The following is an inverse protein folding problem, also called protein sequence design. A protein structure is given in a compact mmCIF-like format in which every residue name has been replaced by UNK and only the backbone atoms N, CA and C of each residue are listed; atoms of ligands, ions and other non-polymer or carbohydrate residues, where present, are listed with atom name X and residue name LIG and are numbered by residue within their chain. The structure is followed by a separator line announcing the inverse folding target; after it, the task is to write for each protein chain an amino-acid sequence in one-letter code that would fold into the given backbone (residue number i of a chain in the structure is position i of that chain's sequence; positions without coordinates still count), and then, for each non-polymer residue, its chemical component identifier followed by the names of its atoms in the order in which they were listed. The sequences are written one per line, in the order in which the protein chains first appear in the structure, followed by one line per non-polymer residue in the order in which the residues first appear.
data_IF_489844617848
#
_entry.id   IF_489844617848
#
_cell.length_a   1.000
_cell.length_b   1.000
_cell.length_c   1.000
_cell.angle_alpha   90.00
_cell.angle_beta   90.00
_cell.angle_gamma   90.00
#
_symmetry.space_group_name_H-M   'P 1'
#
loop_
_entity.id
_entity.type
_entity.pdbx_description
1 polymer ?
#
# COMPACT_ATOMS: atom_id res chain seq x y z
N UNK A 1 41.21 34.33 -76.76
CA UNK A 1 41.18 35.83 -76.32
C UNK A 1 39.50 35.58 -76.15
N UNK A 2 39.11 35.94 -74.89
CA UNK A 2 39.49 36.25 -73.39
C UNK A 2 39.70 35.02 -72.43
N UNK A 3 40.91 34.45 -71.69
CA UNK A 3 40.92 34.02 -70.68
C UNK A 3 40.06 35.06 -69.40
N UNK A 4 39.87 34.08 -67.95
CA UNK A 4 40.34 33.95 -66.61
C UNK A 4 39.66 33.09 -66.94
N UNK A 5 39.92 31.85 -65.89
CA UNK A 5 39.55 30.85 -64.51
C UNK A 5 39.71 31.36 -63.56
N UNK A 6 39.19 30.68 -62.49
CA UNK A 6 39.26 30.63 -61.17
C UNK A 6 38.51 31.93 -60.58
N UNK A 7 37.90 31.78 -59.54
CA UNK A 7 37.50 31.21 -58.29
C UNK A 7 36.46 30.03 -57.85
N UNK A 8 36.85 28.95 -58.05
CA UNK A 8 36.27 28.01 -56.60
C UNK A 8 35.80 28.05 -55.40
N UNK A 9 34.83 28.35 -55.03
CA UNK A 9 34.11 28.52 -53.63
C UNK A 9 34.32 27.09 -53.31
N UNK A 10 35.08 26.36 -53.55
CA UNK A 10 35.26 24.91 -52.83
C UNK A 10 35.53 24.84 -51.36
N UNK A 11 34.67 25.08 -50.23
CA UNK A 11 35.06 24.45 -49.29
C UNK A 11 33.57 24.01 -48.22
N UNK A 12 33.19 22.85 -48.97
CA UNK A 12 32.23 21.99 -47.79
C UNK A 12 33.40 20.97 -47.03
N UNK A 13 33.59 21.58 -46.17
CA UNK A 13 34.36 21.13 -44.83
C UNK A 13 33.16 21.25 -43.70
N UNK A 14 32.77 19.52 -43.04
CA UNK A 14 31.83 19.07 -42.29
C UNK A 14 31.76 20.21 -41.18
N UNK A 15 30.70 20.77 -41.30
CA UNK A 15 29.39 21.44 -39.90
C UNK A 15 29.58 21.52 -38.81
N UNK A 16 30.51 20.36 -37.97
CA UNK A 16 30.23 19.83 -36.85
C UNK A 16 31.15 20.50 -35.28
N UNK A 17 32.25 21.69 -35.67
CA UNK A 17 33.01 22.25 -35.11
C UNK A 17 32.51 23.90 -35.22
N UNK A 18 31.94 24.71 -35.49
CA UNK A 18 31.84 26.24 -35.72
C UNK A 18 30.94 26.62 -34.77
N UNK A 19 31.45 27.88 -33.93
CA UNK A 19 30.70 27.87 -33.00
C UNK A 19 29.82 29.10 -33.37
N UNK A 20 28.45 29.20 -33.59
CA UNK A 20 27.69 29.88 -34.41
C UNK A 20 27.29 31.44 -33.65
N UNK A 21 27.85 32.29 -34.41
CA UNK A 21 27.39 33.41 -34.10
C UNK A 21 26.66 34.17 -33.00
N UNK A 22 26.91 35.02 -32.08
CA UNK A 22 25.98 35.03 -30.68
C UNK A 22 24.73 36.03 -31.30
N UNK A 23 23.95 36.33 -30.87
CA UNK A 23 23.19 37.62 -30.66
C UNK A 23 24.00 38.76 -29.69
N UNK A 24 24.99 38.67 -29.17
CA UNK A 24 25.32 39.98 -28.73
C UNK A 24 26.36 40.21 -29.90
N UNK A 25 26.86 39.26 -30.52
CA UNK A 25 27.83 39.51 -31.61
C UNK A 25 27.11 40.27 -33.03
N UNK A 26 25.96 40.21 -32.79
CA UNK A 26 24.51 40.79 -33.68
C UNK A 26 23.82 41.93 -33.51
N UNK A 27 24.33 42.54 -32.21
CA UNK A 27 23.09 44.07 -31.75
C UNK A 27 23.66 45.06 -32.57
N UNK A 28 22.84 45.65 -32.95
CA UNK A 28 23.29 46.33 -34.19
C UNK A 28 24.12 47.82 -33.52
N UNK A 29 23.55 48.22 -32.08
CA UNK A 29 24.16 49.35 -31.17
C UNK A 29 24.92 48.95 -30.32
N UNK A 30 26.00 49.20 -29.91
CA UNK A 30 27.03 49.06 -28.69
C UNK A 30 26.61 48.84 -27.29
N UNK A 31 25.73 50.35 -27.76
CA UNK A 31 25.43 51.01 -26.17
C UNK A 31 23.92 50.25 -25.73
N UNK A 32 23.27 49.57 -26.48
CA UNK A 32 22.37 48.46 -26.00
C UNK A 32 22.57 47.71 -25.35
N UNK A 33 23.56 46.69 -25.77
CA UNK A 33 23.91 45.64 -25.29
C UNK A 33 25.06 45.75 -24.29
N UNK A 34 25.45 47.12 -23.72
CA UNK A 34 26.36 47.41 -22.80
C UNK A 34 25.25 47.62 -21.80
N UNK A 35 24.27 48.51 -21.88
CA UNK A 35 22.92 48.72 -20.80
C UNK A 35 21.88 47.60 -20.82
N UNK A 36 22.10 46.35 -21.31
CA UNK A 36 21.90 45.54 -21.26
C UNK A 36 22.28 43.95 -20.97
N UNK A 37 23.75 44.52 -20.25
CA UNK A 37 24.79 43.14 -20.44
C UNK A 37 24.76 43.24 -18.09
N UNK A 38 25.01 41.65 -18.26
CA UNK A 38 24.90 41.58 -16.58
C UNK A 38 26.18 41.60 -16.31
N UNK A 39 26.36 42.30 -14.96
CA UNK A 39 27.72 42.66 -14.13
C UNK A 39 28.11 41.61 -13.70
N UNK A 40 27.53 40.50 -13.58
CA UNK A 40 28.52 39.13 -13.19
C UNK A 40 28.62 38.46 -13.59
N UNK A 41 28.21 37.84 -15.24
CA UNK A 41 28.23 36.95 -16.30
C UNK A 41 29.06 37.84 -17.11
N UNK A 42 28.96 39.33 -17.15
CA UNK A 42 29.69 39.92 -18.39
C UNK A 42 28.72 39.67 -20.21
N UNK A 43 27.89 38.46 -19.69
CA UNK A 43 27.12 38.03 -21.08
C UNK A 43 25.51 39.41 -21.13
N UNK A 44 25.16 39.22 -22.41
CA UNK A 44 23.71 39.68 -21.98
C UNK A 44 22.80 38.90 -21.55
N UNK A 45 22.05 40.41 -20.84
CA UNK A 45 20.91 39.23 -20.14
C UNK A 45 20.21 38.23 -20.43
N UNK A 46 20.12 37.53 -19.67
CA UNK A 46 18.87 36.23 -20.02
C UNK A 46 17.66 36.84 -19.45
N UNK A 47 16.43 36.57 -20.60
CA UNK A 47 14.96 36.34 -19.52
C UNK A 47 15.21 35.17 -18.76
N UNK A 48 14.32 35.54 -17.26
CA UNK A 48 14.18 36.83 -16.48
C UNK A 48 14.87 37.44 -16.30
N UNK A 49 15.14 38.67 -16.27
CA UNK A 49 15.79 39.68 -15.57
C UNK A 49 15.59 39.95 -14.22
N UNK A 50 16.33 39.82 -13.35
CA UNK A 50 15.71 40.12 -12.15
C UNK A 50 16.50 42.21 -11.50
N UNK A 51 15.57 42.36 -10.98
CA UNK A 51 16.64 43.40 -10.42
C UNK A 51 16.56 43.65 -8.85
N UNK A 52 17.25 44.09 -8.05
CA UNK A 52 17.38 44.61 -6.46
C UNK A 52 16.57 45.47 -6.23
N UNK A 53 15.97 46.02 -4.71
CA UNK A 53 15.40 47.33 -4.44
C UNK A 53 15.75 48.42 -4.98
N UNK A 54 17.33 48.52 -5.13
CA UNK A 54 17.78 49.59 -5.93
C UNK A 54 17.58 49.51 -7.01
N UNK A 55 16.64 48.96 -8.20
CA UNK A 55 16.74 49.32 -9.53
C UNK A 55 18.27 48.71 -10.26
N UNK A 56 18.75 47.63 -9.81
CA UNK A 56 20.04 47.06 -9.97
C UNK A 56 19.48 46.10 -10.90
N UNK A 57 20.53 45.76 -12.15
CA UNK A 57 19.77 44.44 -12.88
C UNK A 57 20.96 43.39 -13.41
N UNK A 58 20.46 42.39 -13.38
CA UNK A 58 21.15 41.15 -13.70
C UNK A 58 20.26 40.16 -13.99
N UNK A 59 21.01 38.96 -14.63
CA UNK A 59 20.10 37.74 -15.23
C UNK A 59 19.62 37.11 -13.86
N UNK A 60 18.36 36.49 -13.65
CA UNK A 60 18.32 35.18 -12.60
C UNK A 60 19.28 34.54 -11.92
N UNK A 61 19.73 33.87 -13.02
CA UNK A 61 20.63 32.45 -12.79
C UNK A 61 21.91 33.28 -11.62
N UNK A 62 22.16 34.23 -12.02
CA UNK A 62 23.01 35.36 -11.65
C UNK A 62 23.13 35.76 -9.82
N UNK A 63 21.68 36.35 -9.94
CA UNK A 63 21.39 37.27 -8.86
C UNK A 63 21.33 36.62 -7.55
N UNK A 64 20.47 34.91 -8.42
CA UNK A 64 20.08 34.44 -6.99
C UNK A 64 21.26 33.47 -6.30
N UNK A 65 22.50 33.70 -7.17
CA UNK A 65 23.64 33.26 -5.97
C UNK A 65 24.40 34.37 -5.36
N UNK A 66 23.78 35.60 -5.34
CA UNK A 66 24.45 36.43 -3.94
C UNK A 66 23.74 36.62 -3.30
N UNK A 67 24.28 36.92 -1.86
CA UNK A 67 23.31 37.79 -0.70
C UNK A 67 23.27 39.00 -0.83
N UNK A 68 23.97 39.97 -1.58
CA UNK A 68 23.84 41.32 -1.79
C UNK A 68 24.44 41.84 -3.03
N UNK A 69 23.44 42.83 -3.83
CA UNK A 69 23.80 42.72 -5.06
C UNK A 69 25.02 43.51 -5.01
N UNK A 70 25.87 43.11 -6.18
CA UNK A 70 27.35 43.17 -6.44
C UNK A 70 27.61 44.56 -6.87
N UNK A 71 26.31 45.78 -7.31
CA UNK A 71 26.54 46.97 -7.32
C UNK A 71 26.48 47.82 -6.43
N UNK A 72 24.99 47.73 -5.60
CA UNK A 72 24.77 48.48 -4.41
C UNK A 72 25.06 48.27 -3.24
N UNK A 73 25.74 47.20 -2.69
CA UNK A 73 25.42 45.88 -2.28
C UNK A 73 24.59 45.88 -0.79
N UNK A 74 23.38 46.50 -1.35
CA UNK A 74 22.35 45.96 -0.54
C UNK A 74 21.66 44.61 -0.60
N UNK A 75 21.09 44.25 0.93
CA UNK A 75 21.19 42.66 1.11
C UNK A 75 19.98 41.97 0.02
N UNK A 76 19.71 41.25 -0.46
CA UNK A 76 18.86 40.14 -1.22
C UNK A 76 18.51 39.04 -0.38
N UNK A 77 17.32 39.76 0.70
CA UNK A 77 17.21 38.39 1.30
C UNK A 77 16.02 38.05 1.09
N UNK A 78 14.69 36.89 1.31
CA UNK A 78 14.03 36.11 0.32
C UNK A 78 12.45 37.52 0.22
N UNK A 79 12.73 37.55 -1.12
CA UNK A 79 11.67 38.20 -1.83
C UNK A 79 12.24 39.83 -2.48
N UNK A 80 13.65 39.88 -2.27
CA UNK A 80 13.93 41.23 -2.65
C UNK A 80 14.46 41.20 -3.84
N UNK A 81 14.49 40.31 -4.90
CA UNK A 81 14.66 40.76 -6.48
C UNK A 81 13.29 40.51 -6.59
N UNK A 82 12.90 41.38 -7.71
CA UNK A 82 11.72 41.49 -8.01
C UNK A 82 11.89 41.08 -10.08
N UNK A 83 10.89 40.75 -10.68
CA UNK A 83 11.34 40.58 -12.16
C UNK A 83 11.19 41.80 -12.56
N UNK A 84 11.98 42.45 -13.42
CA UNK A 84 11.66 43.31 -14.52
C UNK A 84 11.25 43.43 -15.70
N UNK A 85 9.95 43.39 -15.84
CA UNK A 85 8.99 43.39 -17.09
C UNK A 85 9.50 44.20 -18.33
N UNK A 86 10.22 45.39 -17.85
CA UNK A 86 10.52 46.43 -19.55
C UNK A 86 12.10 45.82 -19.43
N UNK A 87 12.82 45.74 -18.39
CA UNK A 87 14.00 44.98 -19.36
C UNK A 87 14.02 43.90 -19.91
N UNK A 88 13.37 43.03 -19.50
CA UNK A 88 12.46 41.32 -20.53
C UNK A 88 12.19 42.10 -22.02
N UNK A 89 11.38 43.21 -22.12
CA UNK A 89 10.72 44.03 -22.96
C UNK A 89 12.08 44.43 -24.02
N UNK A 90 12.99 44.84 -23.41
CA UNK A 90 13.69 46.17 -23.97
C UNK A 90 14.53 44.51 -24.72
N UNK A 91 14.95 43.84 -23.60
CA UNK A 91 15.90 42.43 -24.24
C UNK A 91 15.32 41.88 -25.82
N UNK A 92 13.85 41.68 -25.81
CA UNK A 92 13.01 40.77 -26.63
C UNK A 92 12.85 41.93 -28.25
N UNK A 93 13.10 43.20 -27.30
CA UNK A 93 13.35 44.56 -28.88
C UNK A 93 14.37 44.52 -29.63
N UNK A 94 15.34 44.39 -28.91
CA UNK A 94 16.43 44.47 -29.15
C UNK A 94 17.02 44.02 -30.49
N UNK A 95 17.48 45.33 -31.10
CA UNK A 95 17.77 45.02 -32.30
C UNK A 95 19.06 44.29 -33.19
N UNK A 96 19.05 43.53 -34.18
CA UNK A 96 20.35 42.76 -34.13
C UNK A 96 19.87 42.47 -35.46
N UNK A 97 21.01 42.36 -36.23
CA UNK A 97 21.61 42.19 -37.79
C UNK A 97 20.85 40.70 -37.66
N UNK A 98 20.52 40.08 -38.80
CA UNK A 98 20.10 38.87 -39.82
C UNK A 98 21.67 38.03 -39.67
N UNK A 99 21.30 36.71 -38.65
CA UNK A 99 22.99 35.75 -39.29
C UNK A 99 23.62 35.62 -40.12
N UNK A 100 22.38 35.71 -41.47
CA UNK A 100 23.22 35.77 -42.87
C UNK A 100 23.86 37.19 -43.03
N UNK A 101 23.57 38.08 -42.29
CA UNK A 101 24.70 39.21 -42.61
C UNK A 101 26.27 39.18 -42.31
N UNK A 102 26.20 37.84 -41.84
CA UNK A 102 27.82 38.00 -41.14
C UNK A 102 28.42 36.54 -41.83
N UNK A 103 29.51 36.68 -42.12
CA UNK A 103 30.54 35.40 -42.60
C UNK A 103 31.69 35.07 -41.52
N UNK A 104 31.97 33.64 -41.13
CA UNK A 104 33.07 33.61 -40.92
C UNK A 104 34.38 33.67 -41.45
N UNK A 105 35.53 34.69 -40.80
CA UNK A 105 36.37 34.83 -41.64
C UNK A 105 37.48 33.85 -41.17
N UNK A 106 37.97 33.16 -41.67
CA UNK A 106 38.52 32.07 -41.25
C UNK A 106 40.42 32.22 -40.78
N UNK A 107 41.12 33.57 -41.48
CA UNK A 107 42.57 33.75 -41.39
C UNK A 107 42.15 34.72 -39.66
N UNK A 108 41.51 35.08 -39.55
CA UNK A 108 40.84 36.14 -38.28
C UNK A 108 40.07 35.60 -37.27
N UNK A 109 39.97 34.41 -37.36
CA UNK A 109 38.85 33.36 -36.71
C UNK A 109 37.83 34.14 -35.94
N UNK A 110 36.71 34.89 -37.00
CA UNK A 110 35.98 35.65 -36.03
C UNK A 110 34.85 35.73 -37.24
N UNK A 111 33.43 36.13 -36.74
CA UNK A 111 32.71 36.82 -37.60
C UNK A 111 33.11 38.17 -37.91
N UNK A 112 32.46 38.21 -38.83
CA UNK A 112 32.84 39.41 -40.16
C UNK A 112 31.68 40.04 -41.06
N UNK A 113 30.70 41.24 -40.66
CA UNK A 113 30.21 41.73 -42.08
C UNK A 113 30.34 41.34 -43.83
N UNK A 114 28.85 40.45 -43.91
CA UNK A 114 28.97 40.43 -45.28
C UNK A 114 28.51 41.63 -46.52
N UNK A 115 28.86 42.05 -47.05
CA UNK A 115 28.26 43.45 -47.84
C UNK A 115 27.15 42.90 -48.95
N UNK A 116 27.50 41.54 -48.99
CA UNK A 116 26.69 40.50 -49.48
C UNK A 116 25.54 39.41 -49.07
N UNK A 117 25.88 39.31 -47.97
CA UNK A 117 24.85 39.29 -46.62
C UNK A 117 22.85 39.59 -46.61
N UNK A 118 22.40 39.29 -46.32
CA UNK A 118 21.26 39.43 -45.43
C UNK A 118 21.23 41.16 -44.62
N UNK A 119 20.96 42.24 -45.66
CA UNK A 119 20.98 43.64 -44.83
C UNK A 119 19.76 43.93 -43.82
N UNK A 120 19.14 42.86 -43.46
CA UNK A 120 17.72 42.98 -42.74
C UNK A 120 18.12 43.29 -40.85
N UNK A 121 17.59 44.20 -40.37
CA UNK A 121 17.79 44.18 -39.05
C UNK A 121 16.56 43.98 -38.40
N UNK A 122 16.18 42.96 -37.55
CA UNK A 122 14.79 42.37 -36.54
C UNK A 122 15.10 42.75 -35.41
N UNK A 123 14.19 42.12 -34.80
CA UNK A 123 14.81 42.32 -33.17
C UNK A 123 15.22 40.61 -32.52
N UNK A 124 15.56 40.44 -31.44
CA UNK A 124 15.57 39.16 -30.61
C UNK A 124 14.37 37.92 -30.61
N UNK A 125 13.52 39.08 -30.35
CA UNK A 125 11.94 38.01 -30.26
C UNK A 125 11.36 37.94 -32.06
N UNK A 126 11.97 38.67 -32.91
CA UNK A 126 11.47 38.39 -34.49
C UNK A 126 12.04 37.60 -35.60
N UNK A 127 13.67 37.87 -34.70
CA UNK A 127 14.88 36.67 -35.27
C UNK A 127 14.50 35.28 -36.24
N UNK A 128 13.85 34.49 -35.46
CA UNK A 128 13.31 32.89 -35.53
C UNK A 128 12.37 33.18 -36.85
N UNK A 129 11.39 34.10 -36.34
CA UNK A 129 10.12 34.06 -37.77
C UNK A 129 11.30 34.68 -39.06
N UNK A 130 12.07 35.65 -38.95
CA UNK A 130 12.78 36.22 -40.06
C UNK A 130 13.66 34.61 -40.79
N UNK A 131 14.41 34.58 -39.96
CA UNK A 131 15.31 33.32 -40.60
C UNK A 131 14.40 32.51 -41.30
N UNK A 132 13.00 31.62 -40.60
CA UNK A 132 12.28 31.09 -42.11
C UNK A 132 11.68 31.43 -43.62
N UNK A 133 11.92 32.74 -42.91
CA UNK A 133 11.44 33.86 -44.55
C UNK A 133 12.91 34.50 -45.06
N UNK A 134 14.24 34.48 -44.39
CA UNK A 134 15.19 35.08 -45.28
C UNK A 134 15.57 34.78 -46.38
N UNK A 135 15.88 35.51 -47.61
CA UNK A 135 15.87 35.51 -49.09
C UNK A 135 17.77 34.71 -49.30
N UNK A 136 18.42 34.99 -47.95
CA UNK A 136 19.47 34.68 -48.18
C UNK A 136 19.93 33.33 -47.73
N UNK A 137 18.99 32.80 -46.88
CA UNK A 137 19.03 31.41 -46.95
C UNK A 137 19.97 30.17 -47.40
N UNK A 138 20.93 30.06 -47.05
CA UNK A 138 21.15 28.79 -48.06
C UNK A 138 20.42 27.25 -48.27
N UNK A 139 20.02 26.83 -49.38
CA UNK A 139 19.57 25.95 -49.67
C UNK A 139 19.47 24.56 -50.70
N UNK A 140 19.16 23.83 -49.95
CA UNK A 140 19.85 22.43 -50.93
C UNK A 140 18.51 22.09 -51.73
N UNK A 141 19.02 22.16 -52.93
CA UNK A 141 17.94 22.08 -54.32
C UNK A 141 17.13 20.59 -54.06
N UNK A 142 15.87 20.56 -54.15
CA UNK A 142 15.71 19.54 -54.00
C UNK A 142 15.40 18.17 -54.96
N UNK A 143 15.48 18.71 -56.32
CA UNK A 143 15.68 17.85 -57.36
C UNK A 143 16.91 16.42 -56.94
N UNK A 144 16.19 15.30 -57.27
CA UNK A 144 17.19 14.04 -57.24
C UNK A 144 18.50 13.94 -57.54
N UNK A 145 19.77 13.79 -56.93
CA UNK A 145 21.05 14.31 -58.11
C UNK A 145 21.62 15.71 -57.80
N UNK A 146 20.70 16.34 -57.58
CA UNK A 146 21.50 18.18 -57.29
C UNK A 146 22.39 18.21 -55.86
N UNK A 147 22.93 18.31 -55.82
CA UNK A 147 23.81 18.38 -54.02
C UNK A 147 24.37 20.33 -53.93
N UNK A 148 23.62 21.04 -55.18
CA UNK A 148 23.74 22.44 -54.94
C UNK A 148 23.23 23.02 -54.10
N UNK A 149 23.94 24.22 -53.26
CA UNK A 149 23.06 24.44 -52.24
C UNK A 149 23.24 26.40 -52.82
N UNK A 150 22.17 26.80 -52.92
CA UNK A 150 21.40 27.91 -53.71
C UNK A 150 20.78 28.52 -52.57
N UNK A 151 20.97 30.66 -52.73
CA UNK A 151 20.18 31.22 -52.17
C UNK A 151 19.03 30.94 -52.38
N UNK A 152 18.09 31.44 -51.15
CA UNK A 152 16.75 30.73 -51.44
C UNK A 152 16.25 32.26 -52.50
N UNK A 153 16.81 33.09 -52.78
CA UNK A 153 16.56 34.59 -53.17
C UNK A 153 17.13 33.94 -55.50
N UNK A 154 17.80 32.96 -55.33
CA UNK A 154 18.73 32.86 -56.41
C UNK A 154 17.95 31.23 -57.11
N UNK A 155 16.97 30.16 -55.70
CA UNK A 155 16.29 29.22 -56.19
C UNK A 155 15.58 28.94 -57.93
N UNK A 156 15.27 29.99 -57.84
CA UNK A 156 13.78 30.38 -58.96
C UNK A 156 15.01 29.98 -60.55
N UNK A 157 15.62 30.91 -60.32
CA UNK A 157 17.00 30.74 -61.89
C UNK A 157 18.16 29.65 -61.78
N UNK A 158 18.03 29.11 -60.38
CA UNK A 158 18.88 27.34 -60.61
C UNK A 158 17.89 26.92 -60.88
N UNK A 159 16.67 26.32 -60.61
CA UNK A 159 15.51 25.53 -61.04
C UNK A 159 15.30 25.58 -62.80
N UNK A 160 15.42 26.93 -63.58
CA UNK A 160 15.57 27.19 -64.51
C UNK A 160 16.59 26.16 -65.47
N UNK A 161 17.41 26.70 -64.65
CA UNK A 161 19.16 26.35 -65.39
C UNK A 161 19.30 24.38 -64.95
N UNK A 162 18.84 24.27 -64.11
CA UNK A 162 19.12 22.51 -63.39
C UNK A 162 19.16 21.75 -64.12
N UNK A 163 20.23 20.42 -63.89
CA UNK A 163 20.12 19.53 -65.20
C UNK A 163 19.69 18.48 -64.28
N UNK A 164 19.15 18.17 -63.40
CA UNK A 164 18.25 17.06 -62.72
C UNK A 164 16.52 17.75 -62.85
N UNK A 165 16.25 18.51 -63.36
CA UNK A 165 15.28 18.76 -63.51
C UNK A 165 13.98 17.46 -63.32
N UNK A 166 13.41 17.36 -62.30
CA UNK A 166 12.11 16.21 -62.47
C UNK A 166 11.03 16.23 -63.01
N UNK A 167 9.80 15.55 -63.42
CA UNK A 167 8.83 15.69 -63.41
C UNK A 167 8.15 15.60 -62.40
N UNK A 168 6.88 16.29 -62.04
CA UNK A 168 5.95 16.29 -60.97
C UNK A 168 4.82 15.81 -61.43
N UNK A 169 3.84 15.06 -60.30
CA UNK A 169 2.46 14.47 -60.39
C UNK A 169 2.20 15.75 -59.69
N UNK A 170 0.48 16.02 -60.27
CA UNK A 170 -0.14 16.53 -59.57
C UNK A 170 -0.39 16.51 -58.30
N UNK A 171 -0.30 17.30 -57.04
CA UNK A 171 -0.76 17.08 -56.39
C UNK A 171 -2.55 16.45 -55.58
N UNK A 172 -3.34 16.66 -56.30
CA UNK A 172 -4.78 16.37 -56.60
C UNK A 172 -4.49 15.03 -56.96
N UNK A 173 -4.79 14.25 -56.33
CA UNK A 173 -4.83 12.89 -55.89
C UNK A 173 -5.88 11.98 -57.67
N UNK A 174 -6.52 12.65 -57.38
CA UNK A 174 -7.57 12.35 -58.86
C UNK A 174 -6.82 12.61 -60.65
N UNK A 175 -6.41 13.80 -60.21
CA UNK A 175 -5.82 14.15 -61.60
C UNK A 175 -4.17 13.82 -61.70
N UNK A 176 -4.20 12.85 -62.78
CA UNK A 176 -3.11 11.93 -63.16
C UNK A 176 -2.04 13.06 -64.06
N UNK A 177 -2.12 14.41 -64.23
CA UNK A 177 -1.04 14.87 -64.69
C UNK A 177 -0.04 15.49 -64.43
N UNK A 178 1.08 14.98 -65.28
CA UNK A 178 2.52 14.63 -64.82
C UNK A 178 3.22 15.64 -65.42
N UNK A 179 4.24 16.81 -65.09
CA UNK A 179 5.32 17.57 -66.15
C UNK A 179 5.92 18.70 -65.30
N UNK A 180 6.66 19.34 -65.77
CA UNK A 180 7.85 20.34 -65.02
C UNK A 180 7.16 20.76 -64.33
N UNK A 181 8.02 21.38 -63.06
CA UNK A 181 7.35 22.70 -62.25
C UNK A 181 6.59 23.30 -62.35
N UNK A 182 7.08 24.34 -63.71
CA UNK A 182 6.59 25.56 -64.32
C UNK A 182 5.06 25.31 -65.02
N UNK A 183 5.24 23.92 -66.12
CA UNK A 183 3.98 23.51 -66.36
C UNK A 183 2.94 22.92 -65.74
N UNK A 184 3.38 22.45 -64.10
CA UNK A 184 2.54 21.91 -63.03
C UNK A 184 1.57 22.94 -63.00
N UNK A 185 2.40 24.44 -62.24
CA UNK A 185 2.23 25.31 -61.61
C UNK A 185 0.91 25.37 -62.72
N UNK A 186 1.04 25.69 -63.80
CA UNK A 186 0.02 26.33 -64.96
C UNK A 186 -1.21 25.67 -65.22
N UNK A 187 -1.15 24.23 -65.12
CA UNK A 187 -2.02 23.45 -64.64
C UNK A 187 -2.71 23.32 -64.04
N UNK A 188 -2.21 23.53 -62.68
CA UNK A 188 -2.86 23.48 -61.31
C UNK A 188 -3.67 24.91 -61.30
N UNK A 189 -2.80 26.20 -61.81
CA UNK A 189 -3.60 27.31 -61.85
C UNK A 189 -5.10 27.06 -62.73
N UNK A 190 -4.99 26.97 -63.80
CA UNK A 190 -5.86 26.65 -64.86
C UNK A 190 -6.72 25.84 -64.66
N UNK A 191 -7.01 24.47 -64.16
CA UNK A 191 -7.83 23.68 -63.17
C UNK A 191 -8.15 23.63 -62.33
N UNK A 192 -7.72 24.56 -61.35
CA UNK A 192 -7.93 24.77 -59.72
C UNK A 192 -9.14 24.55 -59.82
N UNK A 193 -10.43 25.35 -60.39
CA UNK A 193 -11.46 24.75 -60.15
C UNK A 193 -12.38 23.52 -60.25
N UNK A 194 -11.78 22.70 -61.45
CA UNK A 194 -11.90 21.57 -61.12
C UNK A 194 -11.29 20.52 -60.26
N UNK A 195 -10.03 20.81 -60.27
CA UNK A 195 -9.28 20.08 -58.60
C UNK A 195 -10.64 20.52 -57.12
N UNK A 196 -11.09 21.63 -57.04
CA UNK A 196 -11.39 21.92 -56.06
C UNK A 196 -13.30 21.21 -56.43
N UNK A 197 -13.58 21.09 -57.30
CA UNK A 197 -14.90 20.58 -57.39
C UNK A 197 -15.34 18.87 -56.88
N UNK A 198 -13.80 18.72 -57.59
CA UNK A 198 -13.51 17.02 -57.50
C UNK A 198 -13.10 16.72 -56.60
N UNK A 199 -12.43 17.11 -55.16
CA UNK A 199 -12.27 17.23 -54.28
C UNK A 199 -13.30 17.60 -53.31
N UNK A 200 -14.75 18.40 -53.45
CA UNK A 200 -15.71 18.48 -52.61
C UNK A 200 -16.45 17.56 -52.90
N UNK A 201 -16.57 17.07 -54.38
CA UNK A 201 -17.32 15.56 -54.08
C UNK A 201 -16.86 14.07 -53.35
N UNK A 202 -15.59 13.97 -53.75
CA UNK A 202 -15.20 13.22 -52.76
C UNK A 202 -15.57 13.18 -51.09
N UNK A 203 -15.28 14.86 -50.09
CA UNK A 203 -15.68 15.18 -49.27
C UNK A 203 -17.06 14.79 -48.95
N UNK A 204 -17.98 15.30 -50.10
CA UNK A 204 -19.71 15.05 -49.89
C UNK A 204 -19.84 13.56 -49.81
N UNK A 205 -19.08 12.51 -50.76
CA UNK A 205 -19.04 11.37 -49.97
C UNK A 205 -18.54 10.59 -49.16
N UNK A 206 -17.62 11.35 -48.40
CA UNK A 206 -17.06 10.52 -47.15
C UNK A 206 -17.98 10.98 -46.52
N UNK A 207 -18.44 12.08 -46.13
CA UNK A 207 -19.66 13.00 -45.29
C UNK A 207 -20.88 11.96 -45.34
N UNK A 208 -21.44 11.49 -46.41
CA UNK A 208 -22.69 10.99 -46.59
C UNK A 208 -22.13 9.43 -46.08
N UNK A 209 -21.09 8.93 -46.39
CA UNK A 209 -21.10 7.56 -45.86
C UNK A 209 -20.66 7.36 -44.27
N UNK A 210 -20.19 8.47 -43.68
CA UNK A 210 -20.17 8.77 -42.37
C UNK A 210 -22.03 9.13 -41.66
N UNK A 211 -22.39 9.80 -42.81
CA UNK A 211 -23.63 9.73 -41.81
C UNK A 211 -24.52 8.45 -41.81
N UNK A 212 -24.48 7.81 -42.67
CA UNK A 212 -25.03 6.69 -42.86
C UNK A 212 -24.47 5.52 -41.32
N UNK A 213 -23.13 5.44 -41.49
CA UNK A 213 -22.23 4.84 -40.35
C UNK A 213 -22.96 5.69 -39.23
N UNK A 214 -23.11 6.39 -38.97
CA UNK A 214 -23.98 7.22 -37.46
C UNK A 214 -25.04 6.48 -37.61
N UNK A 215 -25.96 6.98 -38.46
CA UNK A 215 -27.53 5.97 -38.12
C UNK A 215 -27.52 4.91 -38.18
N UNK A 216 -26.80 3.96 -38.40
CA UNK A 216 -26.64 2.31 -38.11
C UNK A 216 -26.32 2.38 -36.76
N UNK A 217 -25.32 3.04 -36.01
CA UNK A 217 -24.53 3.30 -34.79
C UNK A 217 -25.58 3.52 -34.02
N UNK A 218 -26.94 4.47 -34.30
CA UNK A 218 -27.77 5.40 -33.35
C UNK A 218 -28.88 4.09 -33.27
N UNK A 219 -29.18 3.55 -34.72
CA UNK A 219 -30.23 2.29 -34.38
C UNK A 219 -29.80 0.89 -33.33
N UNK A 220 -28.41 0.27 -33.88
CA UNK A 220 -27.95 -0.56 -32.52
C UNK A 220 -28.05 0.08 -31.21
N UNK A 221 -27.82 1.36 -30.94
CA UNK A 221 -27.82 1.93 -29.36
C UNK A 221 -29.65 1.84 -28.94
N UNK A 222 -29.97 2.07 -29.91
CA UNK A 222 -31.60 2.19 -29.53
C UNK A 222 -32.00 1.16 -28.93
N UNK A 223 -31.96 -0.02 -29.99
CA UNK A 223 -31.94 -1.34 -29.33
C UNK A 223 -31.46 -1.99 -28.32
N UNK A 224 -30.16 -1.49 -27.88
CA UNK A 224 -29.69 -1.50 -26.79
C UNK A 224 -30.15 -1.14 -25.73
N UNK A 225 -30.51 0.14 -25.82
CA UNK A 225 -31.25 1.04 -24.47
C UNK A 225 -32.45 0.49 -24.27
N UNK A 226 -33.45 -0.12 -25.02
CA UNK A 226 -34.57 -0.94 -25.27
C UNK A 226 -34.73 -2.15 -24.35
N UNK A 227 -33.52 -2.96 -24.26
CA UNK A 227 -32.88 -3.75 -23.59
C UNK A 227 -32.72 -3.86 -22.06
N UNK A 228 -31.82 -3.06 -22.11
CA UNK A 228 -31.59 -1.91 -21.05
C UNK A 228 -32.83 -1.43 -19.89
N UNK A 229 -33.96 -1.04 -20.80
CA UNK A 229 -34.98 -0.67 -20.04
C UNK A 229 -35.81 -2.25 -19.74
N UNK A 230 -36.16 -2.85 -20.13
CA UNK A 230 -36.65 -4.57 -19.57
C UNK A 230 -35.90 -4.55 -19.08
N UNK A 231 -34.20 -5.05 -18.65
CA UNK A 231 -34.35 -5.35 -17.69
C UNK A 231 -34.16 -4.37 -16.11
N UNK A 232 -34.44 -3.33 -16.31
CA UNK A 232 -34.86 -2.77 -15.45
C UNK A 232 -35.84 -2.97 -14.67
N UNK A 233 -37.15 -3.06 -15.42
CA UNK A 233 -38.38 -3.33 -15.35
C UNK A 233 -38.21 -4.55 -14.19
N UNK A 234 -37.05 -5.56 -14.97
CA UNK A 234 -36.98 -6.99 -14.35
C UNK A 234 -36.39 -7.00 -12.79
N UNK A 235 -35.53 -6.24 -13.05
CA UNK A 235 -34.74 -5.87 -11.41
C UNK A 235 -35.58 -5.53 -10.52
N UNK A 236 -36.82 -4.59 -10.81
CA UNK A 236 -37.55 -3.84 -9.91
C UNK A 236 -38.44 -4.90 -9.38
N UNK A 237 -39.02 -5.79 -10.42
CA UNK A 237 -40.21 -6.81 -9.87
C UNK A 237 -39.35 -7.68 -9.12
N UNK A 238 -37.99 -8.03 -9.16
CA UNK A 238 -37.10 -9.01 -7.99
C UNK A 238 -36.94 -8.21 -7.19
N UNK A 239 -36.82 -6.72 -7.02
CA UNK A 239 -36.80 -6.20 -5.30
C UNK A 239 -38.06 -6.53 -4.38
N UNK A 240 -39.46 -6.24 -5.05
CA UNK A 240 -40.27 -5.66 -4.75
C UNK A 240 -40.66 -7.95 -4.17
N UNK A 241 -40.39 -8.77 -4.93
CA UNK A 241 -40.38 -10.20 -4.34
C UNK A 241 -39.54 -10.29 -3.64
N UNK A 242 -38.59 -9.79 -3.37
CA UNK A 242 -37.13 -9.87 -2.49
C UNK A 242 -37.87 -9.46 -0.71
N UNK A 243 -38.19 -8.25 -0.89
CA UNK A 243 -39.16 -7.52 -0.05
C UNK A 243 -40.30 -8.44 0.97
N UNK A 244 -40.85 -8.74 0.37
CA UNK A 244 -42.09 -9.64 0.36
C UNK A 244 -41.79 -11.03 0.98
N UNK A 245 -40.40 -11.51 0.20
CA UNK A 245 -39.92 -12.30 0.83
C UNK A 245 -39.60 -12.65 2.26
N UNK A 246 -38.26 -11.50 2.20
CA UNK A 246 -37.62 -10.42 3.63
C UNK A 246 -38.78 -10.49 4.86
N UNK A 247 -39.95 -10.32 4.51
CA UNK A 247 -41.11 -9.86 5.72
C UNK A 247 -41.51 -10.83 5.87
N UNK A 248 -41.74 -11.92 4.82
CA UNK A 248 -42.39 -13.15 5.91
C UNK A 248 -41.49 -13.98 6.26
N UNK A 249 -39.99 -14.38 6.25
CA UNK A 249 -39.03 -14.43 6.64
C UNK A 249 -39.04 -14.19 8.21
N UNK A 250 -39.46 -12.54 8.20
CA UNK A 250 -39.13 -11.50 9.25
C UNK A 250 -40.26 -12.36 10.46
N UNK A 251 -41.49 -12.43 9.62
CA UNK A 251 -42.79 -12.76 10.57
C UNK A 251 -42.59 -14.86 11.33
N UNK A 252 -41.90 -15.48 10.45
CA UNK A 252 -41.60 -16.13 11.10
C UNK A 252 -40.52 -16.51 12.35
N UNK A 253 -39.93 -15.97 12.09
CA UNK A 253 -38.80 -15.59 13.05
C UNK A 253 -39.18 -14.75 14.54
N UNK A 254 -39.64 -13.82 14.42
CA UNK A 254 -40.91 -13.59 15.18
C UNK A 254 -41.82 -14.51 15.95
N UNK A 255 -42.37 -15.28 15.30
CA UNK A 255 -43.25 -16.44 15.71
C UNK A 255 -42.37 -17.46 16.29
N UNK A 256 -41.34 -18.26 15.21
CA UNK A 256 -40.25 -18.84 16.30
C UNK A 256 -39.87 -18.20 18.05
N UNK A 257 -39.35 -17.31 17.80
CA UNK A 257 -38.59 -17.06 19.04
C UNK A 257 -39.98 -16.11 19.85
N UNK A 258 -41.33 -16.16 19.40
CA UNK A 258 -42.12 -16.18 21.05
C UNK A 258 -42.13 -18.16 21.29
N UNK A 259 -42.27 -18.51 21.01
CA UNK A 259 -42.17 -19.99 20.85
C UNK A 259 -41.21 -20.99 21.85
N UNK A 260 -39.97 -20.43 21.26
CA UNK A 260 -38.78 -20.45 22.24
C UNK A 260 -39.02 -19.37 23.49
N UNK A 261 -39.81 -17.92 23.68
CA UNK A 261 -39.67 -17.57 25.13
C UNK A 261 -40.94 -18.62 25.95
N UNK A 262 -41.51 -19.10 25.23
CA UNK A 262 -42.82 -20.11 26.05
C UNK A 262 -42.02 -21.36 26.42
N UNK A 263 -41.13 -22.13 25.73
CA UNK A 263 -40.28 -23.02 25.78
C UNK A 263 -39.53 -22.85 27.46
N UNK A 264 -38.92 -22.03 27.33
CA UNK A 264 -37.96 -21.46 28.13
C UNK A 264 -38.75 -20.90 29.73
N UNK A 265 -39.66 -20.48 29.50
CA UNK A 265 -40.88 -20.32 30.75
C UNK A 265 -41.22 -21.37 31.71
N UNK A 266 -41.93 -22.65 30.56
CA UNK A 266 -42.28 -23.90 31.07
C UNK A 266 -40.95 -24.29 31.81
N UNK A 267 -40.05 -24.86 31.13
CA UNK A 267 -38.05 -25.46 31.53
C UNK A 267 -37.94 -24.58 32.88
N UNK A 268 -38.16 -23.53 33.25
CA UNK A 268 -37.67 -22.86 34.24
C UNK A 268 -38.49 -22.88 35.80
N UNK A 269 -39.91 -23.79 35.52
CA UNK A 269 -40.64 -24.31 36.89
C UNK A 269 -40.02 -25.75 36.95
N UNK A 270 -39.87 -26.38 36.20
CA UNK A 270 -38.84 -27.53 36.05
C UNK A 270 -37.97 -28.02 37.48
N UNK A 271 -36.85 -27.05 36.93
CA UNK A 271 -35.69 -27.04 37.56
C UNK A 271 -36.23 -26.07 38.69
N UNK A 272 -36.71 -25.55 39.28
CA UNK A 272 -37.35 -24.92 40.54
C UNK A 272 -37.14 -26.44 41.64
N UNK A 273 -38.53 -27.04 41.11
CA UNK A 273 -39.00 -28.02 41.41
C UNK A 273 -37.34 -28.99 42.56
N UNK A 274 -36.83 -29.11 40.85
CA UNK A 274 -35.34 -30.40 41.20
C UNK A 274 -35.03 -29.73 42.07
N UNK A 275 -34.69 -28.68 42.34
CA UNK A 275 -33.91 -27.79 43.17
C UNK A 275 -34.09 -28.13 44.86
N UNK A 276 -35.33 -27.71 45.14
CA UNK A 276 -35.91 -28.14 46.44
C UNK A 276 -35.45 -29.58 46.80
N UNK A 277 -35.74 -30.67 46.24
CA UNK A 277 -35.35 -32.15 46.35
C UNK A 277 -33.75 -32.15 46.80
N UNK A 278 -32.81 -31.92 46.17
CA UNK A 278 -31.57 -31.34 46.06
C UNK A 278 -30.88 -31.37 47.51
N UNK A 279 -31.88 -30.07 47.96
CA UNK A 279 -31.70 -29.12 49.32
C UNK A 279 -31.99 -30.31 50.04
N UNK A 280 -32.89 -31.37 50.17
CA UNK A 280 -33.49 -31.99 51.26
C UNK A 280 -32.73 -33.26 51.30
N UNK A 281 -32.03 -33.62 50.47
CA UNK A 281 -31.04 -34.94 50.49
C UNK A 281 -29.63 -34.81 51.00
N UNK A 282 -29.31 -32.92 51.00
CA UNK A 282 -27.79 -33.27 50.97
C UNK A 282 -28.06 -32.79 52.48
N UNK A 283 -28.47 -32.30 53.21
CA UNK A 283 -29.12 -32.26 54.98
C UNK A 283 -29.28 -33.76 55.64
N UNK A 284 -29.72 -34.91 54.84
CA UNK A 284 -29.78 -36.07 55.61
C UNK A 284 -28.64 -36.70 55.63
N UNK A 285 -27.57 -36.21 54.53
CA UNK A 285 -26.20 -37.18 54.30
C UNK A 285 -25.12 -36.24 55.90
N UNK A 286 -25.40 -35.11 56.01
CA UNK A 286 -24.41 -34.78 56.90
C UNK A 286 -24.29 -35.61 58.38
N UNK A 287 -25.15 -36.86 59.04
CA UNK A 287 -24.58 -37.60 60.04
C UNK A 287 -25.12 -39.10 60.03
N UNK A 288 -24.51 -39.56 58.72
CA UNK A 288 -24.47 -40.85 58.56
C UNK A 288 -23.33 -41.45 58.98
N UNK A 289 -22.81 -41.96 59.66
CA UNK A 289 -22.02 -43.05 60.20
C UNK A 289 -21.38 -43.99 59.05
N UNK A 290 -20.25 -43.64 58.78
CA UNK A 290 -19.61 -44.56 57.99
C UNK A 290 -18.36 -45.47 57.93
N UNK A 291 -18.68 -46.59 57.82
CA UNK A 291 -17.78 -47.81 57.85
C UNK A 291 -17.09 -48.44 57.04
N UNK A 292 -15.55 -48.15 57.21
CA UNK A 292 -14.38 -48.51 56.18
C UNK A 292 -13.63 -49.92 56.81
N UNK A 293 -13.35 -50.77 56.02
CA UNK A 293 -12.18 -51.71 56.26
C UNK A 293 -11.31 -51.91 55.16
N UNK A 294 -9.94 -52.25 55.90
CA UNK A 294 -9.09 -52.07 54.77
C UNK A 294 -7.97 -53.53 55.12
N UNK A 295 -7.62 -54.24 54.50
CA UNK A 295 -7.24 -55.68 54.94
C UNK A 295 -5.68 -55.63 54.50
N UNK A 296 -4.51 -55.22 55.16
CA UNK A 296 -3.31 -55.03 54.53
C UNK A 296 -2.49 -56.70 54.55
N UNK A 297 -2.63 -57.06 53.57
CA UNK A 297 -2.54 -58.24 53.11
C UNK A 297 -0.77 -58.64 52.94
N UNK A 298 0.16 -59.63 53.69
CA UNK A 298 1.26 -59.99 53.63
C UNK A 298 2.04 -58.75 54.58
N UNK A 299 1.49 -58.33 55.37
CA UNK A 299 2.03 -56.92 56.46
C UNK A 299 3.53 -57.10 56.91
N UNK A 300 3.76 -58.57 57.25
CA UNK A 300 5.01 -58.61 57.79
C UNK A 300 6.30 -58.64 56.68
N UNK A 301 6.06 -58.84 55.34
CA UNK A 301 6.73 -58.79 53.94
C UNK A 301 7.14 -57.02 53.97
N UNK A 302 5.66 -56.27 54.24
CA UNK A 302 5.29 -54.98 53.58
C UNK A 302 6.24 -54.30 54.84
N UNK A 303 5.97 -54.47 56.37
CA UNK A 303 6.76 -53.84 57.24
C UNK A 303 8.53 -54.11 56.63
N UNK A 304 8.57 -55.04 56.88
CA UNK A 304 10.12 -55.33 56.28
C UNK A 304 10.79 -54.62 55.13
N UNK A 305 10.21 -54.68 54.29
CA UNK A 305 10.38 -53.92 53.16
C UNK A 305 10.11 -51.91 53.49
N UNK A 306 9.65 -51.76 54.56
CA UNK A 306 9.59 -49.99 55.33
C UNK A 306 8.56 -49.89 54.22
N UNK A 307 7.88 -49.73 52.95
CA UNK A 307 6.77 -49.18 52.00
C UNK A 307 5.87 -48.81 52.56
N UNK A 308 5.60 -47.77 52.41
CA UNK A 308 4.11 -46.96 52.71
C UNK A 308 2.90 -47.42 52.18
N UNK A 309 1.78 -47.91 52.87
CA UNK A 309 0.62 -48.71 51.68
C UNK A 309 -0.51 -47.52 52.06
N UNK A 310 -1.55 -47.78 50.92
CA UNK A 310 -2.67 -47.07 50.93
C UNK A 310 -4.07 -47.62 50.89
N UNK A 311 -5.33 -47.52 51.51
CA UNK A 311 -6.64 -48.07 50.82
C UNK A 311 -6.87 -47.72 50.07
N UNK A 312 -7.81 -48.03 49.13
CA UNK A 312 -9.31 -47.85 48.38
C UNK A 312 -9.50 -46.62 49.31
N UNK A 313 -10.22 -45.15 48.36
CA UNK A 313 -10.80 -44.48 48.75
C UNK A 313 -12.20 -44.74 49.00
N UNK A 314 -12.69 -44.45 50.13
CA UNK A 314 -13.80 -44.08 50.77
C UNK A 314 -14.61 -43.09 51.05
N UNK A 315 -16.24 -42.87 50.54
CA UNK A 315 -16.66 -41.71 50.56
C UNK A 315 -17.28 -41.25 51.77
N UNK A 316 -17.09 -40.37 52.66
CA UNK A 316 -17.94 -39.91 53.88
C UNK A 316 -18.43 -38.46 53.70
N UNK A 317 -19.42 -38.13 54.10
CA UNK A 317 -19.95 -36.53 53.65
C UNK A 317 -19.90 -35.89 52.49
N UNK A 318 -19.99 -36.28 51.55
CA UNK A 318 -19.36 -36.03 50.38
C UNK A 318 -18.18 -35.94 49.55
N UNK A 319 -17.24 -36.15 50.83
CA UNK A 319 -15.64 -36.05 50.31
C UNK A 319 -15.14 -37.75 50.10
N UNK A 320 -13.47 -37.67 49.28
CA UNK A 320 -12.96 -39.05 49.36
C UNK A 320 -12.13 -39.15 50.40
N UNK A 321 -12.12 -40.60 50.85
CA UNK A 321 -11.04 -40.74 52.10
C UNK A 321 -10.44 -41.86 51.98
N UNK A 322 -8.99 -42.04 52.61
CA UNK A 322 -8.20 -43.18 52.62
C UNK A 322 -7.70 -43.17 54.01
N UNK A 323 -7.47 -44.27 53.70
CA UNK A 323 -6.20 -44.76 55.19
C UNK A 323 -4.68 -45.22 54.77
N UNK A 324 -4.06 -44.14 55.11
CA UNK A 324 -2.52 -44.60 55.11
C UNK A 324 -1.78 -45.53 56.08
N UNK A 325 -1.24 -46.24 55.66
CA UNK A 325 -0.10 -47.05 56.88
C UNK A 325 1.26 -46.16 56.21
N UNK A 326 1.70 -45.47 57.43
CA UNK A 326 3.47 -44.99 57.36
C UNK A 326 4.09 -45.39 58.54
N UNK A 327 5.69 -46.27 57.84
CA UNK A 327 6.47 -46.70 58.18
C UNK A 327 7.90 -45.93 58.51
N UNK A 328 7.84 -45.22 59.68
CA UNK A 328 8.62 -44.34 60.18
C UNK A 328 10.12 -45.21 59.96
N UNK A 329 11.20 -44.83 60.08
CA UNK A 329 12.62 -45.06 60.08
C UNK A 329 13.12 -45.68 61.81
N UNK A 330 12.57 -45.18 62.67
CA UNK A 330 13.15 -45.94 63.98
C UNK A 330 11.74 -46.50 64.23
N UNK A 331 11.47 -47.68 63.74
CA UNK A 331 10.49 -48.81 63.19
C UNK A 331 9.46 -48.65 64.01
N UNK A 332 8.47 -47.00 64.46
CA UNK A 332 7.16 -47.11 64.67
C UNK A 332 6.11 -47.20 63.44
N UNK A 333 4.47 -48.02 63.68
CA UNK A 333 3.75 -48.13 62.57
C UNK A 333 2.72 -46.95 62.82
N UNK A 334 2.54 -46.19 61.66
CA UNK A 334 1.44 -45.12 62.03
C UNK A 334 0.42 -45.50 60.98
N UNK A 335 -0.93 -45.38 61.47
CA UNK A 335 -1.84 -45.66 60.57
C UNK A 335 -2.64 -44.62 60.86
N UNK A 336 -3.37 -43.27 59.73
CA UNK A 336 -3.93 -42.52 59.92
C UNK A 336 -4.80 -42.12 58.43
N UNK A 337 -5.71 -41.68 58.67
CA UNK A 337 -6.83 -41.46 57.74
C UNK A 337 -6.23 -39.65 56.88
N UNK A 338 -6.51 -39.63 55.96
CA UNK A 338 -6.55 -38.52 55.10
C UNK A 338 -7.67 -38.10 54.08
N UNK A 339 -7.81 -36.74 53.81
CA UNK A 339 -9.17 -36.07 53.24
C UNK A 339 -8.74 -36.11 51.36
N UNK A 340 -9.13 -36.75 50.60
CA UNK A 340 -8.61 -36.57 49.72
C UNK A 340 -8.80 -35.88 48.81
N UNK A 341 -8.34 -34.73 48.19
CA UNK A 341 -8.37 -33.72 46.84
C UNK A 341 -9.67 -32.57 47.54
N UNK A 342 -9.05 -31.72 48.71
CA UNK A 342 -10.22 -31.41 49.15
C UNK A 342 -10.06 -30.04 48.65
N UNK A 343 -11.45 -29.05 47.63
CA UNK A 343 -11.62 -28.35 47.29
C UNK A 343 -11.60 -27.10 47.57
N UNK A 344 -10.61 -27.02 48.92
CA UNK A 344 -11.02 -26.04 50.03
C UNK A 344 -12.09 -25.86 50.79
N UNK A 345 -11.85 -26.72 51.70
CA UNK A 345 -13.46 -26.87 53.07
C UNK A 345 -12.17 -27.02 54.04
N UNK A 346 -13.03 -26.54 55.50
CA UNK A 346 -12.80 -27.24 56.39
C UNK A 346 -14.03 -28.43 56.95
N UNK A 347 -13.10 -29.41 57.30
CA UNK A 347 -14.17 -30.86 57.24
C UNK A 347 -13.76 -31.20 58.61
N UNK A 348 -14.55 -31.03 59.70
CA UNK A 348 -14.64 -31.22 61.23
C UNK A 348 -15.10 -32.90 61.19
N UNK A 349 -14.62 -33.80 61.04
CA UNK A 349 -14.58 -35.37 61.60
C UNK A 349 -14.22 -36.19 62.99
N UNK A 350 -15.46 -36.89 63.18
CA UNK A 350 -15.63 -37.61 64.35
C UNK A 350 -15.39 -39.14 63.86
N UNK A 351 -14.10 -40.07 64.17
CA UNK A 351 -14.09 -41.63 63.82
C UNK A 351 -13.32 -42.31 65.13
N UNK A 352 -13.46 -43.28 64.53
CA UNK A 352 -12.73 -44.13 65.57
C UNK A 352 -11.84 -45.11 64.50
N UNK A 353 -10.60 -45.62 64.79
CA UNK A 353 -9.89 -46.50 63.97
C UNK A 353 -9.22 -47.34 64.29
N UNK A 354 -9.88 -48.35 64.25
CA UNK A 354 -9.41 -50.08 64.92
C UNK A 354 -8.57 -50.83 64.30
N UNK A 355 -7.55 -51.48 64.91
CA UNK A 355 -6.12 -51.95 63.96
C UNK A 355 -6.55 -53.20 64.64
N UNK A 356 -6.43 -54.61 63.94
CA UNK A 356 -6.44 -55.43 64.42
C UNK A 356 -5.64 -56.84 63.82
N UNK A 357 -4.35 -57.17 65.15
CA UNK A 357 -3.15 -57.44 64.26
C UNK A 357 -3.80 -59.38 64.64
N UNK A 358 -3.14 -59.89 64.10
CA UNK A 358 -3.72 -61.85 64.06
C UNK A 358 -3.19 -62.10 65.01
N UNK A 359 -2.80 -62.06 66.20
CA UNK A 359 -2.00 -62.50 67.08
C UNK A 359 -1.78 -61.92 68.47
N UNK A 360 -2.54 -60.26 68.65
CA UNK A 360 -2.74 -59.16 69.74
C UNK A 360 -4.20 -58.92 69.75
N UNK A 361 -4.24 -58.14 70.32
CA UNK A 361 -5.60 -57.65 71.07
C UNK A 361 -6.23 -56.36 70.04
N UNK A 362 -6.53 -56.26 69.66
CA UNK A 362 -7.10 -54.97 68.54
C UNK A 362 -7.04 -53.63 69.34
N UNK A 363 -6.17 -53.06 68.67
CA UNK A 363 -6.21 -51.61 68.88
C UNK A 363 -6.82 -50.57 68.94
N UNK A 364 -7.65 -49.66 69.79
CA UNK A 364 -8.30 -48.69 69.14
C UNK A 364 -8.91 -47.54 69.43
N UNK A 365 -8.96 -46.31 69.00
CA UNK A 365 -8.75 -45.08 68.78
C UNK A 365 -9.72 -44.00 68.69
N UNK A 366 -10.24 -43.46 69.44
CA UNK A 366 -11.02 -42.13 68.73
C UNK A 366 -10.24 -40.40 68.37
N UNK A 367 -11.04 -39.99 67.15
CA UNK A 367 -10.37 -38.92 66.70
C UNK A 367 -11.60 -38.27 66.71
N UNK A 368 -11.05 -36.50 67.21
CA UNK A 368 -11.65 -35.69 66.15
C UNK A 368 -10.82 -34.65 66.04
N UNK A 369 -11.03 -34.85 64.52
CA UNK A 369 -9.95 -33.63 63.86
C UNK A 369 -10.49 -32.40 62.49
N UNK A 370 -10.34 -31.25 62.48
CA UNK A 370 -10.56 -30.94 61.57
C UNK A 370 -9.59 -31.11 60.03
N UNK A 371 -10.26 -31.47 58.90
CA UNK A 371 -8.64 -31.47 57.58
C UNK A 371 -9.42 -30.25 56.91
N UNK A 372 -8.13 -30.02 56.76
CA UNK A 372 -8.01 -28.47 55.60
C UNK A 372 -7.69 -28.88 54.13
N UNK A 373 -7.04 -27.98 53.62
CA UNK A 373 -6.53 -28.20 51.89
C UNK A 373 -5.13 -28.77 51.80
N UNK A 374 -4.42 -28.62 53.51
CA UNK A 374 -2.94 -28.78 53.59
C UNK A 374 -3.04 -30.56 53.62
N UNK A 375 -2.72 -31.83 52.87
CA UNK A 375 -2.74 -32.98 53.04
C UNK A 375 -2.48 -33.41 54.40
N UNK A 376 -2.80 -33.55 55.21
CA UNK A 376 -2.72 -33.79 56.78
C UNK A 376 -3.58 -35.03 57.73
N UNK A 377 -2.89 -35.93 57.99
CA UNK A 377 -3.35 -37.49 58.03
C UNK A 377 -3.69 -37.34 60.13
N UNK A 378 -4.79 -37.80 60.39
CA UNK A 378 -5.30 -38.29 61.77
C UNK A 378 -5.43 -39.31 61.47
N UNK A 379 -4.45 -39.47 62.97
CA UNK A 379 -3.92 -41.51 63.21
C UNK A 379 -3.21 -41.43 64.37
N UNK A 380 -2.75 -42.47 64.34
CA UNK A 380 -1.59 -43.02 65.99
C UNK A 380 -0.86 -44.14 65.32
N UNK A 381 0.41 -44.23 66.44
CA UNK A 381 1.22 -45.52 65.91
C UNK A 381 1.16 -46.38 67.32
N UNK A 382 1.28 -47.44 66.41
CA UNK A 382 1.88 -48.57 67.34
C UNK A 382 3.05 -48.78 67.80
N UNK A 383 4.45 -49.17 68.73
CA UNK A 383 5.13 -49.24 68.80
C UNK A 383 5.26 -51.06 68.42
N UNK A 384 6.72 -50.69 67.46
CA UNK A 384 7.09 -51.81 67.17
C UNK A 384 7.37 -53.03 68.01
N UNK A 385 8.30 -52.55 69.25
CA UNK A 385 8.98 -53.28 70.04
C UNK A 385 7.68 -54.26 70.54
N UNK A 386 6.70 -53.73 70.98
CA UNK A 386 5.76 -54.52 71.68
C UNK A 386 4.78 -55.39 71.54
N UNK A 387 4.57 -54.63 70.07
CA UNK A 387 3.18 -55.23 69.18
C UNK A 387 3.41 -55.67 67.65
N UNK A 388 4.83 -55.74 67.19
CA UNK A 388 5.37 -56.63 65.89
C UNK A 388 6.67 -57.14 65.92
N UNK A 389 7.14 -57.55 67.15
CA UNK A 389 8.01 -58.68 67.11
C UNK A 389 7.95 -59.83 66.27
N UNK A 390 6.78 -60.53 66.76
CA UNK A 390 6.39 -61.95 66.33
C UNK A 390 5.41 -62.19 65.03
N UNK A 391 5.44 -60.79 64.19
CA UNK A 391 4.79 -61.22 63.08
C UNK A 391 5.61 -61.90 61.85
N UNK A 392 4.75 -62.72 61.37
CA UNK A 392 5.36 -63.49 59.93
C UNK A 392 5.04 -62.79 58.72
N UNK A 393 5.50 -63.04 58.11
CA UNK A 393 5.86 -62.02 56.46
C UNK A 393 4.37 -62.62 55.93
N UNK A 394 3.56 -63.84 56.30
CA UNK A 394 2.18 -63.69 55.49
C UNK A 394 1.26 -63.21 56.37
N UNK A 395 1.43 -62.67 57.41
CA UNK A 395 0.10 -62.20 58.55
C UNK A 395 -0.59 -60.78 58.01
N UNK A 396 -1.78 -60.78 58.02
CA UNK A 396 -2.55 -59.45 57.52
C UNK A 396 -2.92 -58.96 58.76
N UNK A 397 -3.00 -57.77 58.81
CA UNK A 397 -3.52 -56.47 59.41
C UNK A 397 -4.73 -56.16 58.81
N UNK A 398 -5.78 -55.78 59.95
CA UNK A 398 -6.89 -55.33 59.53
C UNK A 398 -6.95 -54.18 60.15
N UNK A 399 -7.56 -52.80 59.11
CA UNK A 399 -8.03 -51.31 59.88
C UNK A 399 -9.15 -50.98 59.49
N UNK A 400 -10.28 -51.05 60.61
CA UNK A 400 -11.54 -50.74 60.52
C UNK A 400 -11.50 -49.05 60.88
N UNK A 401 -12.12 -48.64 59.82
CA UNK A 401 -12.55 -46.74 60.29
C UNK A 401 -14.44 -47.06 60.61
N UNK A 402 -14.56 -46.01 61.46
CA UNK A 402 -15.83 -45.87 62.01
C UNK A 402 -16.01 -44.47 61.82
N UNK A 403 -16.61 -43.39 60.94
CA UNK A 403 -16.73 -42.32 61.77
C UNK A 403 -17.91 -41.52 60.58
N UNK A 404 -18.16 -40.09 60.94
CA UNK A 404 -18.83 -39.38 59.98
C UNK A 404 -18.28 -37.84 60.46
N UNK A 405 -18.61 -36.78 59.19
CA UNK A 405 -18.25 -35.63 59.18
C UNK A 405 -19.47 -34.95 59.85
N UNK A 406 -18.79 -34.22 61.13
CA UNK A 406 -20.02 -33.18 61.85
C UNK A 406 -19.50 -32.21 61.13
N UNK A 407 -18.93 -31.72 60.49
CA UNK A 407 -19.50 -30.27 59.95
C UNK A 407 -18.42 -29.69 59.04
N UNK A 408 -18.95 -28.78 58.03
CA UNK A 408 -18.22 -28.72 56.97
C UNK A 408 -18.40 -26.88 56.67
N UNK A 409 -17.26 -26.47 56.26
CA UNK A 409 -17.21 -24.85 56.43
C UNK A 409 -16.38 -24.31 55.43
N UNK A 410 -16.16 -23.28 54.68
CA UNK A 410 -15.35 -22.96 53.64
C UNK A 410 -14.18 -22.94 54.71
N UNK A 411 -13.15 -23.06 54.06
CA UNK A 411 -11.70 -23.01 54.61
C UNK A 411 -11.07 -21.29 54.06
N UNK A 412 -11.15 -20.19 55.48
CA UNK A 412 -10.78 -18.94 55.16
C UNK A 412 -9.30 -18.72 54.45
N UNK A 413 -8.08 -19.86 54.80
CA UNK A 413 -7.05 -19.39 54.41
C UNK A 413 -6.59 -19.75 52.97
N UNK A 414 -7.73 -20.37 52.23
CA UNK A 414 -7.75 -20.49 50.37
C UNK A 414 -8.03 -18.91 49.93
N UNK A 415 -7.66 -18.31 50.46
CA UNK A 415 -7.39 -16.74 49.86
C UNK A 415 -6.45 -16.83 49.23
N UNK A 416 -6.42 -17.27 48.30
CA UNK A 416 -5.67 -16.56 47.21
C UNK A 416 -5.48 -17.60 45.69
#
# INVERSE_FOLDING_TARGET
MCTIVDEKFTQAMSDDERESITIEQRVVNQSDLDALTCSICLSLMTSPVKQCISGHLGCQSCLEKVSTCPQCRVPISNGGLSRSLITDHMLSSLRIHCENQFRYDNEQKKWVKDEKGCPKITTVATSDTHKLTCKFNLLQCENQGCDEQVLKKDMDSHLEQCKHQQEFRCPFNVCQYTGKRKELDQHILNDIAVHISNNNYEMDCQIELLNKTCAESIESLKVSNNKIEILKQKIKSLEITNESQNQLIKSQIESLQQQFKSLETSNGYVDQKVWKCKEKTKEMIKHTTVHSEWVIENFGKKYKSKTDEYSDDFKMGGFDWYICLSLENDGQVGFYVFLHNNPGKLVKTTFTLQVSLPRSQSHIQQFTNIYDHEDSGAGYYLDSETYLKEIQDTDCVTVQFKGFVAKVSDDPDIKK
#
